data_IF_395843336244
#
_entry.id   IF_395843336244
#
_cell.length_a   1.000
_cell.length_b   1.000
_cell.length_c   1.000
_cell.angle_alpha   90.00
_cell.angle_beta   90.00
_cell.angle_gamma   90.00
#
_symmetry.space_group_name_H-M   'P 1'
#
loop_
_entity.id
_entity.type
_entity.pdbx_description
1 polymer ?
#
# COMPACT_ATOMS: atom_id res chain seq x y z
N UNK A 1 18.52 25.66 31.56
CA UNK A 1 19.00 24.70 30.17
C UNK A 1 17.62 24.00 30.54
N UNK A 2 16.66 24.22 29.67
CA UNK A 2 15.40 23.16 29.70
C UNK A 2 15.67 22.23 28.10
N UNK A 3 15.76 20.81 28.76
CA UNK A 3 16.05 20.26 27.88
C UNK A 3 15.08 19.72 26.50
N UNK A 4 14.77 20.22 25.50
CA UNK A 4 13.73 19.78 24.64
C UNK A 4 14.15 18.18 24.17
N UNK A 5 13.03 17.27 24.74
CA UNK A 5 12.89 15.82 24.40
C UNK A 5 12.65 16.02 23.44
N UNK A 6 13.50 15.79 21.90
CA UNK A 6 12.80 15.58 20.54
C UNK A 6 11.81 14.32 20.54
N UNK A 7 10.42 13.72 20.69
CA UNK A 7 10.41 12.53 20.62
C UNK A 7 9.79 12.25 19.21
N UNK A 8 10.29 12.11 18.35
CA UNK A 8 10.07 11.67 17.10
C UNK A 8 9.91 10.39 16.71
N UNK A 9 8.49 10.24 17.44
CA UNK A 9 8.26 9.10 17.11
C UNK A 9 7.19 9.22 15.76
N UNK A 10 6.86 8.15 14.82
CA UNK A 10 5.81 8.70 14.42
C UNK A 10 4.61 7.74 14.90
N UNK A 11 2.88 8.61 14.71
CA UNK A 11 2.41 8.24 15.80
C UNK A 11 1.93 6.93 15.86
N UNK A 12 1.92 6.83 17.27
CA UNK A 12 1.85 4.82 17.40
C UNK A 12 -0.11 4.42 16.68
N UNK A 13 -0.68 4.72 15.27
CA UNK A 13 -1.65 4.71 15.12
C UNK A 13 -1.80 3.30 14.59
N UNK A 14 -3.00 2.39 14.93
CA UNK A 14 -3.23 0.92 14.23
C UNK A 14 -3.62 1.30 12.82
N UNK A 15 -3.47 -0.15 11.84
CA UNK A 15 -3.29 -0.31 11.00
C UNK A 15 -5.08 0.16 10.29
N UNK A 16 -6.28 0.58 11.24
CA UNK A 16 -7.56 0.67 10.76
C UNK A 16 -7.93 2.22 11.02
N UNK A 17 -6.93 3.16 11.68
CA UNK A 17 -6.42 4.08 12.14
C UNK A 17 -5.90 4.79 10.59
N UNK A 18 -4.84 4.28 10.43
CA UNK A 18 -3.99 4.65 8.99
C UNK A 18 -4.79 4.55 7.69
N UNK A 19 -5.85 3.06 7.75
CA UNK A 19 -6.35 2.95 7.09
C UNK A 19 -7.54 4.24 6.61
N UNK A 20 -8.48 4.68 7.68
CA UNK A 20 -9.07 5.51 7.89
C UNK A 20 -8.84 7.42 7.25
N UNK A 21 -7.44 7.16 7.78
CA UNK A 21 -6.72 8.44 7.21
C UNK A 21 -6.45 8.19 5.90
N UNK A 22 -6.06 7.19 5.63
CA UNK A 22 -5.34 6.96 3.83
C UNK A 22 -6.29 7.68 2.99
N UNK A 23 -7.86 6.87 3.72
CA UNK A 23 -9.64 7.27 3.32
C UNK A 23 -9.74 8.91 3.35
N UNK A 24 -9.67 9.38 4.28
CA UNK A 24 -9.69 10.79 4.46
C UNK A 24 -8.75 11.56 3.70
N UNK A 25 -7.37 11.49 3.33
CA UNK A 25 -6.62 12.55 2.54
C UNK A 25 -6.65 11.90 1.09
N UNK A 26 -7.05 10.94 0.99
CA UNK A 26 -7.62 10.57 -0.81
C UNK A 26 -9.09 10.61 -1.39
N UNK A 27 -9.40 10.98 -0.17
CA UNK A 27 -10.94 11.34 -0.97
C UNK A 27 -11.34 11.62 -2.47
N UNK A 28 -12.12 11.16 -2.84
CA UNK A 28 -12.63 11.36 -4.45
C UNK A 28 -11.25 10.85 -5.55
N UNK A 29 -10.22 10.00 -4.36
CA UNK A 29 -9.63 9.18 -5.89
C UNK A 29 -9.38 7.77 -5.48
N UNK A 30 -10.11 7.26 -4.66
CA UNK A 30 -10.43 5.71 -4.68
C UNK A 30 -11.69 5.19 -4.85
N UNK A 31 -11.76 3.46 -5.72
CA UNK A 31 -12.24 3.86 -6.15
C UNK A 31 -13.78 2.68 -5.59
N UNK A 32 -13.13 1.78 -4.02
CA UNK A 32 -13.55 1.34 -3.32
C UNK A 32 -15.13 1.29 -2.94
N UNK A 33 -15.32 2.45 -2.99
CA UNK A 33 -16.76 3.24 -2.61
C UNK A 33 -17.96 3.38 -3.76
N UNK A 34 -17.24 2.55 -4.61
CA UNK A 34 -18.58 2.62 -6.18
C UNK A 34 -19.53 1.61 -5.47
N UNK A 35 -20.47 2.40 -5.76
CA UNK A 35 -22.00 1.57 -5.64
C UNK A 35 -21.97 0.03 -6.62
N UNK A 36 -22.67 -0.94 -6.28
CA UNK A 36 -22.48 -2.05 -7.32
C UNK A 36 -21.48 -3.11 -7.13
N UNK A 37 -19.72 -2.50 -6.44
CA UNK A 37 -18.91 -3.35 -6.77
C UNK A 37 -19.05 -4.61 -6.14
N UNK A 38 -18.98 -6.26 -7.00
CA UNK A 38 -19.08 -7.66 -6.59
C UNK A 38 -18.19 -7.55 -5.36
N UNK A 39 -18.55 -8.25 -3.89
CA UNK A 39 -17.38 -8.50 -2.70
C UNK A 39 -16.17 -9.02 -2.81
N UNK A 40 -15.55 -9.72 -4.29
CA UNK A 40 -14.51 -9.80 -4.27
C UNK A 40 -13.62 -8.64 -4.91
N UNK A 41 -13.90 -8.05 -5.51
CA UNK A 41 -13.37 -7.20 -5.69
C UNK A 41 -13.64 -5.54 -4.92
N UNK A 42 -14.48 -5.70 -3.79
CA UNK A 42 -14.42 -4.70 -2.77
C UNK A 42 -13.30 -4.96 -1.62
N UNK A 43 -12.80 -6.42 -1.74
CA UNK A 43 -12.56 -7.09 -0.74
C UNK A 43 -11.02 -6.76 -1.31
N UNK A 44 -10.47 -6.84 -2.84
CA UNK A 44 -9.57 -6.78 -3.25
C UNK A 44 -8.79 -5.24 -3.02
N UNK A 45 -10.06 -4.02 -3.47
CA UNK A 45 -9.40 -2.86 -3.28
C UNK A 45 -9.30 -2.93 -1.75
N UNK A 46 -10.09 -2.68 -0.69
CA UNK A 46 -9.39 -2.60 0.63
C UNK A 46 -8.07 -3.13 0.97
N UNK A 47 -7.59 -4.34 0.50
CA UNK A 47 -6.41 -5.17 0.95
C UNK A 47 -5.54 -4.24 -0.25
N UNK A 48 -5.50 -3.69 -0.87
CA UNK A 48 -4.59 -2.88 -1.81
C UNK A 48 -4.60 -1.59 -1.20
N UNK A 49 -5.79 -0.63 -0.47
CA UNK A 49 -5.82 0.05 0.24
C UNK A 49 -4.68 -0.17 1.24
N UNK A 50 -4.99 -0.88 2.24
CA UNK A 50 -4.15 -1.41 2.96
C UNK A 50 -3.05 -1.55 2.89
N UNK A 51 -2.06 -2.44 1.67
CA UNK A 51 -1.00 -1.90 1.46
C UNK A 51 -0.37 -1.16 0.97
N UNK A 52 -0.83 0.03 0.91
CA UNK A 52 -0.64 1.48 0.51
C UNK A 52 0.08 1.88 1.99
N UNK A 53 -0.99 1.61 3.13
CA UNK A 53 -0.61 2.55 4.30
C UNK A 53 0.49 1.02 4.82
N UNK A 54 0.18 0.11 5.00
CA UNK A 54 1.76 -1.18 5.66
C UNK A 54 2.59 -0.49 5.33
N UNK A 55 2.74 0.00 3.42
CA UNK A 55 3.94 -0.20 3.27
C UNK A 55 4.93 1.25 2.50
N UNK A 56 3.58 2.23 3.23
CA UNK A 56 3.85 3.65 3.11
C UNK A 56 3.81 3.91 1.63
N UNK A 57 3.59 3.77 0.95
CA UNK A 57 2.79 4.20 -0.64
C UNK A 57 2.05 4.89 -0.71
N UNK A 58 2.26 5.81 -1.17
CA UNK A 58 1.09 7.40 -1.74
C UNK A 58 0.46 7.05 -2.99
N UNK A 59 -0.21 7.85 -3.53
CA UNK A 59 -1.53 7.79 -4.59
C UNK A 59 -0.43 8.61 -5.62
N UNK A 60 0.31 8.93 -5.92
CA UNK A 60 1.42 8.99 -6.90
C UNK A 60 1.87 8.22 -7.79
N UNK A 61 2.20 8.39 -9.04
CA UNK A 61 2.56 7.40 -10.09
C UNK A 61 3.91 6.28 -9.31
N UNK A 62 5.21 6.86 -8.38
CA UNK A 62 5.75 6.17 -7.41
C UNK A 62 5.38 5.37 -6.83
N UNK A 63 4.08 5.73 -5.63
CA UNK A 63 3.58 5.04 -4.71
C UNK A 63 2.58 3.78 -5.69
N UNK A 64 1.98 4.27 -6.31
CA UNK A 64 0.93 3.05 -6.63
C UNK A 64 2.00 2.21 -7.76
N UNK A 65 2.93 2.36 -8.47
CA UNK A 65 3.82 1.27 -8.88
C UNK A 65 4.70 0.97 -7.80
N UNK A 66 5.25 1.61 -6.41
CA UNK A 66 5.48 1.01 -5.61
C UNK A 66 4.69 -0.14 -4.56
N UNK A 67 3.61 0.13 -4.31
CA UNK A 67 2.21 -0.90 -4.08
C UNK A 67 2.10 -1.85 -4.93
N UNK A 68 2.59 -1.80 -6.05
CA UNK A 68 2.54 -3.12 -7.27
C UNK A 68 3.33 -4.16 -7.11
N UNK A 69 4.80 -3.79 -6.68
CA UNK A 69 5.99 -4.28 -6.37
C UNK A 69 6.02 -5.16 -5.23
N UNK A 70 5.60 -4.78 -3.95
CA UNK A 70 5.20 -4.68 -2.83
C UNK A 70 3.93 -5.83 -2.72
N UNK A 71 2.99 -5.83 -3.74
CA UNK A 71 1.82 -6.40 -3.75
C UNK A 71 2.54 -8.02 -3.98
N UNK A 72 3.30 -8.22 -5.76
CA UNK A 72 4.11 -9.07 -6.48
C UNK A 72 4.47 -9.56 -5.04
N UNK A 73 5.32 -8.82 -4.46
CA UNK A 73 7.02 -9.82 -3.90
C UNK A 73 6.79 -10.03 -2.48
N UNK A 74 5.94 -9.12 -1.94
CA UNK A 74 5.57 -8.99 -0.62
C UNK A 74 4.80 -9.34 0.11
N UNK A 75 3.70 -9.46 -0.33
CA UNK A 75 2.45 -10.12 -0.21
C UNK A 75 1.98 -11.67 -0.54
N UNK A 76 0.78 -11.72 -0.11
CA UNK A 76 0.49 -13.66 -0.61
C UNK A 76 -0.54 -13.77 -1.88
N UNK A 77 -0.67 -12.34 -2.32
CA UNK A 77 -1.13 -12.77 -3.44
C UNK A 77 -0.46 -12.93 -4.64
N UNK A 78 0.44 -12.78 -5.03
CA UNK A 78 1.54 -12.66 -5.70
C UNK A 78 1.10 -12.58 -7.09
N UNK A 79 2.62 -12.41 -7.90
CA UNK A 79 1.90 -12.36 -9.74
C UNK A 79 1.34 -12.85 -10.44
N UNK A 80 0.44 -13.98 -10.39
CA UNK A 80 -0.01 -14.37 -11.10
C UNK A 80 -1.74 -14.06 -10.25
N UNK A 81 -1.85 -14.51 -9.50
CA UNK A 81 -3.35 -13.85 -8.98
C UNK A 81 -3.60 -12.54 -9.28
N UNK A 82 -2.23 -11.53 -8.91
CA UNK A 82 -2.84 -10.47 -9.39
C UNK A 82 -2.92 -9.52 -10.52
N UNK A 83 -2.47 -10.40 -11.90
CA UNK A 83 -3.04 -10.22 -12.94
C UNK A 83 -4.37 -11.11 -13.01
N UNK A 84 -4.76 -11.66 -12.92
CA UNK A 84 -5.82 -12.49 -12.71
C UNK A 84 -6.82 -11.51 -12.10
N UNK A 85 -7.08 -11.38 -11.24
CA UNK A 85 -7.77 -9.53 -10.47
C UNK A 85 -7.74 -8.53 -11.10
N UNK A 86 -6.74 -8.19 -11.19
CA UNK A 86 -6.48 -6.75 -12.51
C UNK A 86 -7.03 -7.00 -13.40
N UNK A 87 -7.18 -8.18 -14.02
CA UNK A 87 -8.20 -8.19 -15.36
C UNK A 87 -9.50 -8.32 -15.23
N UNK A 88 -9.89 -9.67 -14.04
CA UNK A 88 -11.43 -9.60 -13.71
C UNK A 88 -11.78 -7.66 -13.00
N UNK A 89 -11.32 -7.16 -12.38
CA UNK A 89 -11.49 -6.07 -11.66
C UNK A 89 -11.97 -4.88 -13.27
N UNK A 90 -11.59 -5.05 -14.40
CA UNK A 90 -11.59 -4.26 -15.51
C UNK A 90 -10.31 -3.31 -15.08
N UNK A 91 -9.38 -3.55 -15.74
CA UNK A 91 -8.22 -2.70 -15.94
C UNK A 91 -8.22 -0.84 -16.16
N UNK A 92 -9.46 -0.40 -15.74
CA UNK A 92 -9.85 1.34 -16.51
C UNK A 92 -9.87 1.97 -15.00
N UNK A 93 -9.81 1.39 -14.21
CA UNK A 93 -9.96 2.51 -13.04
C UNK A 93 -8.94 3.07 -11.89
N UNK A 94 -8.34 1.93 -11.62
CA UNK A 94 -6.79 1.78 -10.42
C UNK A 94 -6.10 2.73 -10.91
N UNK A 95 -5.90 3.09 -12.34
CA UNK A 95 -4.38 4.28 -12.71
C UNK A 95 -5.34 5.52 -12.77
N UNK A 96 -5.29 5.89 -11.22
CA UNK A 96 -5.33 8.11 -11.71
C UNK A 96 -4.74 7.68 -13.17
N UNK A 97 -5.57 8.71 -13.71
CA UNK A 97 -4.60 9.63 -15.08
C UNK A 97 -3.91 10.54 -14.46
N UNK A 98 -2.45 9.99 -14.37
CA UNK A 98 -1.31 11.04 -14.57
C UNK A 98 -0.98 12.24 -15.34
N UNK A 99 -1.22 13.53 -14.69
CA UNK A 99 -0.21 14.44 -16.06
C UNK A 99 0.52 13.90 -16.40
N UNK A 100 1.02 14.25 -17.73
CA UNK A 100 2.60 14.69 -18.19
C UNK A 100 3.67 14.60 -17.49
N UNK A 101 3.53 16.18 -16.73
CA UNK A 101 4.07 16.29 -15.64
C UNK A 101 4.61 15.43 -14.61
N UNK A 102 3.49 14.48 -13.71
CA UNK A 102 3.49 14.00 -12.83
C UNK A 102 3.93 12.52 -13.70
N UNK A 103 4.03 12.28 -14.80
CA UNK A 103 4.86 10.89 -15.59
C UNK A 103 6.30 11.57 -15.33
N UNK A 104 6.56 12.41 -16.07
CA UNK A 104 8.37 12.59 -16.46
C UNK A 104 8.99 12.57 -15.07
N UNK A 105 8.59 13.47 -13.75
CA UNK A 105 8.77 13.59 -12.46
C UNK A 105 8.90 12.10 -11.38
N UNK A 106 8.10 11.26 -12.01
CA UNK A 106 8.39 9.84 -10.83
C UNK A 106 8.30 8.84 -11.36
N UNK A 107 8.18 9.26 -13.30
CA UNK A 107 9.01 7.79 -13.51
C UNK A 107 10.24 7.30 -13.23
N UNK A 108 11.16 7.77 -13.63
CA UNK A 108 12.48 7.65 -13.27
C UNK A 108 12.97 7.16 -11.84
N UNK A 109 12.40 7.63 -10.65
CA UNK A 109 12.33 7.63 -8.89
C UNK A 109 11.62 6.07 -9.24
N UNK A 110 10.74 6.00 -9.94
CA UNK A 110 10.23 4.53 -9.71
C UNK A 110 10.73 4.16 -10.20
N UNK A 111 11.49 3.72 -11.56
CA UNK A 111 12.60 2.85 -11.76
C UNK A 111 13.56 2.32 -11.12
N UNK A 112 14.11 3.37 -10.63
CA UNK A 112 15.49 3.20 -9.45
C UNK A 112 15.15 2.68 -8.35
N UNK A 113 13.62 2.81 -7.84
CA UNK A 113 13.51 1.82 -6.55
C UNK A 113 13.02 0.53 -6.91
N UNK A 114 12.76 -0.34 -7.96
CA UNK A 114 12.60 -1.55 -8.13
C UNK A 114 13.40 -2.61 -7.43
N UNK A 115 14.66 -2.22 -7.71
CA UNK A 115 15.30 -3.44 -7.02
C UNK A 115 15.21 -3.04 -5.56
N UNK A 116 15.52 -1.84 -4.96
CA UNK A 116 15.42 -1.80 -3.38
C UNK A 116 14.31 -2.25 -2.49
N UNK A 117 13.00 -2.35 -3.57
CA UNK A 117 11.87 -2.63 -3.44
C UNK A 117 11.78 -4.12 -3.16
N UNK A 118 12.55 -4.70 -4.03
CA UNK A 118 12.29 -6.24 -4.66
C UNK A 118 13.04 -6.68 -3.16
N UNK A 119 14.63 -5.96 -2.92
CA UNK A 119 15.41 -6.40 -1.70
C UNK A 119 14.77 -6.27 -0.60
N UNK A 120 14.01 -5.20 -0.16
CA UNK A 120 12.84 -5.18 0.96
C UNK A 120 12.06 -6.09 1.31
N UNK A 121 11.71 -6.24 -0.03
CA UNK A 121 10.65 -7.51 0.12
C UNK A 121 10.93 -8.90 0.60
N UNK A 122 12.25 -9.34 -0.45
CA UNK A 122 12.94 -10.43 -0.18
C UNK A 122 13.29 -10.29 1.42
N UNK A 123 13.58 -9.82 2.43
CA UNK A 123 13.95 -8.85 3.89
C UNK A 123 13.02 -9.41 4.61
N UNK A 124 11.69 -9.24 4.29
CA UNK A 124 10.68 -9.67 5.12
C UNK A 124 10.76 -11.28 5.40
N UNK A 125 10.16 -11.33 7.29
CA UNK A 125 10.37 -12.36 7.74
C UNK A 125 9.51 -13.25 7.39
N UNK A 126 8.02 -12.88 6.70
CA UNK A 126 6.92 -13.69 5.96
C UNK A 126 6.47 -13.09 4.90
N UNK A 127 5.64 -13.25 3.72
CA UNK A 127 4.29 -12.51 3.20
C UNK A 127 3.42 -11.76 4.47
N UNK A 128 3.15 -10.71 3.55
CA UNK A 128 1.93 -10.19 4.25
C UNK A 128 0.45 -10.48 3.48
N UNK A 129 -0.17 -11.46 4.52
CA UNK A 129 -1.12 -11.95 4.10
C UNK A 129 -2.30 -11.35 3.50
N UNK A 130 -2.25 -10.70 2.29
CA UNK A 130 -3.30 -9.95 1.34
C UNK A 130 -4.74 -10.36 1.73
N UNK A 131 -5.21 -11.44 1.93
CA UNK A 131 -6.71 -11.66 2.22
C UNK A 131 -6.97 -12.19 3.58
N UNK A 132 -6.37 -12.05 4.67
CA UNK A 132 -6.48 -12.39 5.79
C UNK A 132 -5.78 -11.01 6.80
N UNK A 133 -5.95 -10.04 6.54
CA UNK A 133 -5.51 -8.69 7.36
C UNK A 133 -5.99 -8.45 8.27
N UNK A 134 -7.51 -9.14 8.61
CA UNK A 134 -8.37 -8.87 9.92
C UNK A 134 -7.57 -9.00 10.89
N UNK A 135 -6.93 -9.86 11.25
CA UNK A 135 -6.54 -9.97 12.71
C UNK A 135 -5.34 -8.51 13.14
N UNK A 136 -5.16 -8.28 11.83
CA UNK A 136 -3.95 -6.74 12.25
C UNK A 136 -4.77 -5.63 12.33
N UNK A 137 -5.79 -5.77 11.95
CA UNK A 137 -6.59 -4.08 11.72
C UNK A 137 -6.35 -3.42 12.63
N UNK A 138 -6.21 -3.98 14.58
CA UNK A 138 -6.35 -3.48 15.81
C UNK A 138 -5.03 -2.80 16.09
N UNK A 139 -3.44 -3.69 15.69
CA UNK A 139 -2.20 -3.96 15.94
C UNK A 139 -1.89 -2.41 15.14
N UNK A 140 -0.90 -2.10 16.49
CA UNK A 140 0.33 -0.71 15.90
C UNK A 140 0.75 -1.18 14.18
N UNK A 141 0.50 0.39 13.56
CA UNK A 141 1.34 -0.44 11.95
C UNK A 141 2.88 -0.38 12.32
N UNK A 142 3.21 0.36 13.16
CA UNK A 142 5.17 -0.14 14.16
C UNK A 142 5.19 -1.36 14.17
N UNK A 143 4.12 -2.10 14.95
CA UNK A 143 4.71 -3.46 15.57
C UNK A 143 4.23 -4.15 14.27
N UNK A 144 3.39 -4.25 13.42
CA UNK A 144 3.41 -5.18 12.17
C UNK A 144 4.61 -4.83 11.44
N UNK A 145 5.24 -4.10 11.39
CA UNK A 145 6.29 -3.76 10.16
C UNK A 145 7.52 -3.89 10.79
N UNK A 146 7.49 -3.98 12.38
CA UNK A 146 8.57 -4.92 12.99
C UNK A 146 8.05 -6.13 12.71
N UNK A 147 7.30 -7.28 13.09
CA UNK A 147 6.90 -8.36 13.28
C UNK A 147 7.61 -9.03 11.99
N UNK A 148 7.01 -8.12 10.58
CA UNK A 148 6.93 -8.88 9.05
C UNK A 148 8.33 -8.19 8.80
N UNK A 149 9.27 -7.61 9.28
CA UNK A 149 10.53 -6.93 9.03
C UNK A 149 10.16 -6.48 7.60
N UNK A 150 9.26 -5.22 7.49
CA UNK A 150 8.86 -4.37 6.42
C UNK A 150 9.42 -3.12 6.77
N UNK A 151 10.76 -3.09 5.87
CA UNK A 151 11.06 -1.83 6.09
C UNK A 151 11.12 -0.37 4.37
N UNK A 152 9.14 0.02 5.21
CA UNK A 152 8.92 0.92 4.23
C UNK A 152 9.70 2.17 3.46
#
# INVERSE_FOLDING_TARGET
MLTLTIVTGSPNITLRQGLEKFYHENRGHLNHQQEGLPDDVRSFFKAHDIAHVLFDCDISLYGEGSVKIWTIFGTSLGFWNHISLYRKANAFELSRKFSFSDILTNIFRFLFSIPVLILRARRMHKRWPWSAYEPYMDMPISEIRQEFNIQA
#
